data_IF_719909673582
#
_entry.id   IF_719909673582
#
_cell.length_a   1.000
_cell.length_b   1.000
_cell.length_c   1.000
_cell.angle_alpha   90.00
_cell.angle_beta   90.00
_cell.angle_gamma   90.00
#
_symmetry.space_group_name_H-M   'P 1'
#
loop_
_entity.id
_entity.type
_entity.pdbx_description
1 polymer ?
#
# COMPACT_ATOMS: atom_id res chain seq x y z
N UNK A 1 19.94 25.13 -33.30
CA UNK A 1 18.81 24.63 -33.97
C UNK A 1 17.65 23.45 -33.33
N UNK A 2 16.71 23.56 -33.14
CA UNK A 2 15.43 23.27 -32.31
C UNK A 2 15.86 21.78 -33.53
N UNK A 3 15.87 20.49 -32.26
CA UNK A 3 15.83 19.20 -33.48
C UNK A 3 14.43 18.44 -33.34
N UNK A 4 12.97 18.91 -32.91
CA UNK A 4 12.17 18.66 -33.02
C UNK A 4 10.93 19.80 -33.34
N UNK A 5 9.61 19.90 -33.68
CA UNK A 5 9.04 20.87 -33.57
C UNK A 5 8.51 20.67 -32.13
N UNK A 6 7.64 21.45 -31.60
CA UNK A 6 6.48 21.05 -30.34
C UNK A 6 5.65 20.20 -30.48
N UNK A 7 5.39 20.24 -31.78
CA UNK A 7 4.52 19.29 -32.64
C UNK A 7 4.42 17.86 -32.49
N UNK A 8 6.08 17.77 -32.68
CA UNK A 8 6.73 16.60 -33.13
C UNK A 8 6.53 15.97 -31.59
N UNK A 9 7.25 17.25 -30.43
CA UNK A 9 7.28 16.41 -29.10
C UNK A 9 6.46 16.06 -28.37
N UNK A 10 5.16 16.58 -28.82
CA UNK A 10 3.65 16.03 -28.25
C UNK A 10 3.02 14.73 -28.65
N UNK A 11 3.35 14.70 -30.33
CA UNK A 11 2.92 13.50 -30.40
C UNK A 11 3.85 12.04 -30.28
N UNK A 12 5.21 11.98 -30.08
CA UNK A 12 6.14 11.19 -29.39
C UNK A 12 5.82 11.32 -28.27
N UNK A 13 5.68 11.97 -27.11
CA UNK A 13 5.33 11.61 -25.82
C UNK A 13 3.67 10.59 -26.04
N UNK A 14 2.81 10.87 -26.79
CA UNK A 14 1.69 10.25 -26.52
C UNK A 14 1.94 8.80 -27.39
N UNK A 15 2.66 8.69 -28.36
CA UNK A 15 2.65 7.27 -28.20
C UNK A 15 3.82 7.17 -27.87
N UNK A 16 4.91 7.09 -27.16
CA UNK A 16 5.02 6.43 -26.39
C UNK A 16 5.19 6.30 -24.99
N UNK A 17 3.94 6.76 -24.41
CA UNK A 17 3.15 7.11 -23.36
C UNK A 17 1.63 5.53 -23.69
N UNK A 18 1.63 5.56 -24.45
CA UNK A 18 0.34 4.63 -25.38
C UNK A 18 1.34 3.34 -25.41
N UNK A 19 2.46 2.85 -25.91
CA UNK A 19 3.25 1.88 -25.86
C UNK A 19 3.43 1.72 -24.58
N UNK A 20 4.07 2.63 -23.87
CA UNK A 20 4.33 1.97 -22.07
C UNK A 20 3.49 1.77 -21.78
N UNK A 21 2.35 2.12 -21.73
CA UNK A 21 0.64 0.78 -21.28
C UNK A 21 0.53 0.30 -22.45
N UNK A 22 0.73 -0.52 -23.10
CA UNK A 22 0.45 -1.69 -23.71
C UNK A 22 1.37 -2.59 -22.90
N UNK A 23 2.77 -1.86 -22.81
CA UNK A 23 3.90 -2.97 -22.32
C UNK A 23 3.45 -3.15 -20.86
N UNK A 24 2.93 -1.93 -19.74
CA UNK A 24 2.57 -2.33 -18.44
C UNK A 24 1.20 -3.49 -18.69
N UNK A 25 0.32 -2.96 -19.69
CA UNK A 25 -0.46 -4.14 -19.38
C UNK A 25 -0.44 -5.21 -19.92
N UNK A 26 0.35 -5.71 -21.08
CA UNK A 26 1.23 -6.87 -20.89
C UNK A 26 1.59 -7.59 -20.45
N UNK A 27 2.33 -6.94 -19.16
CA UNK A 27 3.20 -7.39 -18.17
C UNK A 27 2.60 -7.91 -17.17
N UNK A 28 1.49 -7.22 -16.81
CA UNK A 28 0.64 -7.68 -16.12
C UNK A 28 -0.40 -8.90 -16.43
N UNK A 29 -0.93 -8.64 -17.60
CA UNK A 29 -1.82 -9.75 -18.02
C UNK A 29 -0.51 -11.32 -18.08
N UNK A 30 0.35 -11.39 -18.44
CA UNK A 30 1.31 -12.19 -18.36
C UNK A 30 1.63 -12.66 -16.82
N UNK A 31 1.69 -11.88 -15.69
CA UNK A 31 1.89 -12.46 -14.61
C UNK A 31 0.42 -12.71 -13.57
N UNK A 32 -0.73 -11.84 -14.14
CA UNK A 32 -1.74 -12.08 -13.32
C UNK A 32 -3.38 -13.11 -14.05
N UNK A 33 -2.30 -13.59 -15.27
CA UNK A 33 -3.54 -14.10 -15.87
C UNK A 33 -5.41 -13.22 -16.51
N UNK A 34 -5.15 -11.78 -15.91
CA UNK A 34 -6.08 -10.92 -16.32
C UNK A 34 -5.96 -9.55 -16.53
N UNK A 35 -6.77 -8.53 -17.20
CA UNK A 35 -6.40 -7.61 -17.58
C UNK A 35 -6.59 -6.79 -16.48
N UNK A 36 -5.53 -6.05 -16.46
CA UNK A 36 -5.17 -4.77 -15.45
C UNK A 36 -4.27 -3.42 -16.04
N UNK A 37 -5.23 -2.57 -15.50
CA UNK A 37 -4.29 -1.20 -15.87
C UNK A 37 -3.44 -0.65 -15.02
N UNK A 38 -2.42 -0.69 -15.67
CA UNK A 38 -1.19 -0.69 -14.23
C UNK A 38 -0.65 1.16 -14.37
N UNK A 39 -1.52 1.68 -15.57
CA UNK A 39 -0.73 3.17 -15.75
C UNK A 39 -1.52 3.93 -14.45
N UNK A 40 -0.71 5.29 -14.41
CA UNK A 40 -1.33 6.20 -13.42
C UNK A 40 -2.55 6.85 -13.55
N UNK A 41 -2.61 6.67 -14.68
CA UNK A 41 -4.07 7.11 -15.52
C UNK A 41 -4.65 6.45 -15.77
N UNK A 42 -6.25 7.29 -15.70
CA UNK A 42 -7.50 6.01 -16.07
C UNK A 42 -7.43 5.89 -17.51
N UNK A 43 -7.25 6.90 -18.20
CA UNK A 43 -6.73 6.07 -20.16
C UNK A 43 -6.12 5.48 -19.65
N UNK A 44 -5.35 5.04 -21.31
CA UNK A 44 -4.56 4.00 -21.63
C UNK A 44 -3.23 5.20 -22.25
N UNK A 45 -2.96 5.41 -20.75
CA UNK A 45 -1.61 6.03 -20.86
C UNK A 45 -0.58 6.04 -19.89
N UNK A 46 0.69 5.89 -20.19
CA UNK A 46 1.60 5.64 -19.04
C UNK A 46 2.78 6.59 -19.18
N UNK A 47 2.42 8.35 -18.63
CA UNK A 47 2.96 9.68 -19.11
C UNK A 47 4.87 9.53 -18.48
N UNK A 48 4.91 8.66 -17.61
CA UNK A 48 6.60 7.99 -17.46
C UNK A 48 7.28 7.89 -18.60
N UNK A 49 6.83 7.04 -19.32
CA UNK A 49 7.33 6.24 -20.88
C UNK A 49 7.30 7.13 -21.54
N UNK A 50 6.36 8.13 -21.81
CA UNK A 50 6.34 9.51 -22.62
C UNK A 50 7.47 10.25 -22.36
N UNK A 51 7.54 11.07 -20.90
CA UNK A 51 8.76 11.36 -20.75
C UNK A 51 10.15 11.22 -20.63
N UNK A 52 10.56 9.81 -20.55
CA UNK A 52 11.27 9.22 -20.59
C UNK A 52 11.98 8.90 -22.15
N UNK A 53 11.08 8.40 -23.11
CA UNK A 53 11.73 7.96 -24.24
C UNK A 53 12.24 9.90 -25.11
N UNK A 54 10.95 10.59 -24.88
CA UNK A 54 10.97 11.90 -25.56
C UNK A 54 12.43 12.55 -25.12
N UNK A 55 13.07 12.16 -23.93
CA UNK A 55 13.95 12.87 -23.27
C UNK A 55 14.88 12.30 -23.20
N UNK A 56 15.25 10.75 -23.76
CA UNK A 56 16.46 10.09 -24.40
C UNK A 56 16.32 10.37 -25.56
N UNK A 57 15.22 10.19 -26.61
CA UNK A 57 15.55 10.82 -28.10
C UNK A 57 15.73 12.47 -28.00
N UNK A 58 15.22 13.10 -27.24
CA UNK A 58 16.00 14.81 -27.38
C UNK A 58 17.26 15.15 -26.95
N UNK A 59 18.40 14.33 -26.27
CA UNK A 59 19.50 14.02 -25.64
C UNK A 59 20.19 13.40 -26.85
N UNK A 60 19.98 12.57 -27.01
CA UNK A 60 20.96 11.37 -27.21
C UNK A 60 20.41 10.95 -29.02
N UNK A 61 19.57 11.61 -29.61
CA UNK A 61 19.65 11.44 -31.37
C UNK A 61 20.59 11.60 -32.00
N UNK A 62 21.61 12.45 -32.05
CA UNK A 62 22.60 12.65 -32.18
C UNK A 62 23.84 12.12 -32.31
N UNK A 63 23.57 11.22 -31.02
CA UNK A 63 24.50 10.05 -30.76
C UNK A 63 24.13 8.69 -31.01
N UNK A 64 22.98 8.22 -31.87
CA UNK A 64 21.97 6.53 -31.60
C UNK A 64 23.40 5.98 -32.86
N UNK A 65 24.18 6.65 -33.59
CA UNK A 65 25.33 5.95 -34.28
C UNK A 65 26.23 5.14 -33.17
N UNK A 66 26.23 5.69 -32.54
CA UNK A 66 27.35 4.86 -31.49
C UNK A 66 26.44 4.80 -30.41
N UNK A 67 26.14 3.30 -30.64
CA UNK A 67 25.38 1.81 -29.68
C UNK A 67 25.72 2.18 -28.52
N UNK A 68 27.13 2.17 -27.75
CA UNK A 68 27.62 1.90 -26.36
C UNK A 68 27.16 3.63 -25.82
N UNK A 69 27.13 4.35 -26.73
CA UNK A 69 26.93 6.06 -25.82
C UNK A 69 25.44 6.47 -25.39
N UNK A 70 24.89 5.27 -26.77
CA UNK A 70 23.36 5.82 -27.02
C UNK A 70 22.71 4.46 -25.28
N UNK A 71 23.48 3.61 -25.57
CA UNK A 71 22.85 2.79 -24.07
C UNK A 71 23.06 3.25 -23.03
N UNK A 72 23.99 3.71 -22.55
CA UNK A 72 24.72 4.42 -21.25
C UNK A 72 24.23 6.05 -21.08
N UNK A 73 23.89 6.43 -21.93
CA UNK A 73 23.13 7.63 -22.46
C UNK A 73 21.36 7.29 -21.93
N UNK A 74 20.96 6.29 -22.12
CA UNK A 74 19.78 6.11 -22.01
C UNK A 74 19.35 5.24 -20.55
N UNK A 75 20.32 4.85 -20.15
CA UNK A 75 20.28 4.17 -18.82
C UNK A 75 20.27 5.50 -18.07
N UNK A 76 21.13 6.67 -18.32
CA UNK A 76 21.44 7.34 -17.32
C UNK A 76 19.92 8.04 -17.12
N UNK A 77 19.38 8.34 -18.45
CA UNK A 77 18.43 9.75 -18.26
C UNK A 77 17.09 8.55 -18.32
N UNK A 78 17.17 7.58 -18.59
CA UNK A 78 15.56 6.83 -17.60
C UNK A 78 15.66 6.23 -16.47
N UNK A 79 16.88 5.75 -15.67
CA UNK A 79 17.20 5.89 -14.25
C UNK A 79 16.59 7.32 -13.22
N UNK A 80 16.95 8.73 -13.82
CA UNK A 80 16.69 9.68 -13.74
C UNK A 80 15.12 10.40 -13.65
N UNK A 81 14.84 10.03 -14.69
CA UNK A 81 13.53 9.86 -15.03
C UNK A 81 12.68 9.32 -13.96
N UNK A 82 12.79 8.10 -13.86
CA UNK A 82 12.77 6.98 -12.93
C UNK A 82 12.56 7.32 -11.59
N UNK A 83 13.90 7.60 -11.02
CA UNK A 83 14.10 8.57 -9.75
C UNK A 83 13.00 9.32 -9.14
N UNK A 84 13.05 10.61 -10.14
CA UNK A 84 12.17 12.06 -10.14
C UNK A 84 10.71 11.74 -9.58
N UNK A 85 10.10 10.11 -10.86
CA UNK A 85 8.99 10.14 -10.44
C UNK A 85 8.41 9.65 -9.40
N UNK A 86 9.59 8.32 -9.01
CA UNK A 86 9.18 7.92 -7.97
C UNK A 86 9.29 8.55 -6.29
N UNK A 87 9.85 9.69 -6.84
CA UNK A 87 10.40 10.72 -5.53
C UNK A 87 9.43 12.09 -5.52
N UNK A 88 9.02 12.15 -6.59
CA UNK A 88 7.48 12.95 -7.14
C UNK A 88 6.41 12.37 -5.92
N UNK A 89 6.07 11.24 -6.95
CA UNK A 89 5.27 10.71 -6.31
C UNK A 89 4.52 10.72 -4.64
N UNK A 90 6.12 9.38 -4.10
CA UNK A 90 6.23 9.25 -2.93
C UNK A 90 5.97 11.02 -2.18
N UNK A 91 6.44 12.19 -2.50
CA UNK A 91 6.25 13.28 -1.89
C UNK A 91 4.91 13.80 -1.65
N UNK A 92 4.17 13.78 -3.08
CA UNK A 92 3.04 13.86 -3.22
C UNK A 92 1.72 13.25 -2.71
N UNK A 93 1.86 11.68 -2.75
CA UNK A 93 1.09 10.85 -2.01
C UNK A 93 0.73 10.03 -0.94
N UNK A 94 2.62 10.17 -0.64
CA UNK A 94 3.00 9.60 1.02
C UNK A 94 2.80 7.53 0.54
N UNK A 95 3.18 7.27 -0.46
CA UNK A 95 2.91 5.92 -1.22
C UNK A 95 3.81 5.60 -2.45
N UNK A 96 4.63 4.53 -2.13
CA UNK A 96 5.80 4.22 -2.96
C UNK A 96 4.79 3.38 -4.43
N UNK A 97 4.59 3.76 -5.72
CA UNK A 97 4.05 2.79 -6.54
C UNK A 97 4.69 2.09 -6.78
N UNK A 98 6.02 1.94 -6.37
CA UNK A 98 6.89 0.62 -6.88
C UNK A 98 8.14 0.76 -5.47
N UNK A 99 8.51 -0.24 -5.54
CA UNK A 99 9.19 0.09 -4.14
C UNK A 99 10.69 -1.52 -4.65
N UNK A 100 11.97 -0.94 -4.65
CA UNK A 100 12.65 -1.49 -5.03
C UNK A 100 14.07 -1.93 -3.63
N UNK A 101 13.34 -1.69 -2.79
CA UNK A 101 14.20 -1.21 -1.64
C UNK A 101 15.12 -3.20 -1.26
N UNK A 102 15.10 -3.89 -2.32
CA UNK A 102 15.15 -5.79 -1.77
C UNK A 102 15.34 -6.07 -2.74
N UNK A 103 16.06 -4.95 -4.14
CA UNK A 103 16.74 -5.27 -5.30
C UNK A 103 18.31 -4.47 -4.89
N UNK A 104 19.47 -5.49 -5.40
CA UNK A 104 20.25 -5.10 -5.42
C UNK A 104 20.53 -3.71 -5.76
N UNK A 105 21.79 -3.28 -5.42
CA UNK A 105 22.28 -1.58 -5.94
C UNK A 105 20.90 -0.36 -6.27
N UNK A 106 20.00 -0.69 -5.15
CA UNK A 106 19.03 0.15 -5.25
C UNK A 106 19.41 1.44 -4.41
N UNK A 107 18.67 2.41 -5.17
CA UNK A 107 18.77 4.52 -4.63
C UNK A 107 17.48 4.49 -4.23
N UNK A 108 17.23 4.51 -2.75
CA UNK A 108 16.30 4.94 -1.71
C UNK A 108 15.06 3.76 -2.33
N UNK A 109 15.09 2.92 -2.63
CA UNK A 109 13.63 1.79 -3.52
C UNK A 109 13.47 2.51 -4.51
N UNK A 110 13.78 3.51 -5.07
CA UNK A 110 12.86 4.27 -6.00
C UNK A 110 13.66 3.87 -7.67
N UNK A 111 15.24 3.07 -7.92
CA UNK A 111 15.49 3.04 -8.98
C UNK A 111 16.21 1.61 -8.23
N UNK A 112 16.50 0.60 -9.11
CA UNK A 112 17.83 -0.46 -9.18
C UNK A 112 18.77 -0.47 -10.60
N UNK A 113 19.73 -1.51 -10.00
CA UNK A 113 20.38 -1.14 -11.46
C UNK A 113 20.18 -2.05 -12.36
N UNK A 114 19.67 -3.25 -12.09
CA UNK A 114 18.31 -4.41 -12.47
C UNK A 114 17.70 -3.38 -13.40
N UNK A 115 17.11 -2.63 -13.10
CA UNK A 115 16.15 -2.52 -14.14
C UNK A 115 16.27 -0.87 -14.91
N UNK A 116 17.31 -0.09 -14.16
CA UNK A 116 18.15 0.73 -15.33
C UNK A 116 18.52 0.12 -16.00
N UNK A 117 19.48 -0.78 -16.38
CA UNK A 117 19.85 -1.96 -17.74
C UNK A 117 18.69 -1.88 -18.60
N UNK A 118 17.80 -2.43 -18.30
CA UNK A 118 16.63 -3.30 -18.96
C UNK A 118 15.58 -2.03 -19.54
N UNK A 119 15.97 -0.86 -18.88
CA UNK A 119 15.34 0.47 -19.39
C UNK A 119 16.13 1.09 -20.48
N UNK A 120 17.13 1.31 -20.07
CA UNK A 120 18.18 1.64 -20.82
C UNK A 120 18.32 0.96 -22.39
N UNK A 121 18.53 -0.65 -22.27
CA UNK A 121 18.23 -1.56 -23.42
C UNK A 121 17.10 -0.89 -24.41
N UNK A 122 16.01 -1.25 -23.52
CA UNK A 122 14.64 -1.11 -24.19
C UNK A 122 14.63 0.34 -25.10
N UNK A 123 14.96 1.23 -24.38
CA UNK A 123 15.14 2.79 -25.10
C UNK A 123 15.90 2.79 -25.70
N UNK A 124 17.15 2.49 -25.82
CA UNK A 124 17.77 1.82 -27.39
C UNK A 124 17.38 1.27 -28.05
N UNK A 125 16.42 0.10 -28.35
CA UNK A 125 15.49 -0.84 -29.29
C UNK A 125 14.82 0.72 -30.02
N UNK A 126 13.93 1.00 -29.15
CA UNK A 126 13.19 1.68 -29.47
C UNK A 126 14.05 3.27 -30.31
N UNK A 127 14.88 3.88 -29.68
CA UNK A 127 15.45 4.89 -30.36
C UNK A 127 16.34 4.25 -32.00
N UNK A 128 16.60 2.87 -31.83
CA UNK A 128 17.17 2.47 -33.34
C UNK A 128 15.95 2.29 -34.48
N UNK A 129 15.31 1.19 -33.92
CA UNK A 129 14.09 0.87 -34.31
C UNK A 129 12.74 1.03 -34.82
N UNK A 130 12.38 1.55 -33.55
CA UNK A 130 11.07 2.16 -33.25
C UNK A 130 10.84 3.21 -33.76
N UNK A 131 11.73 4.25 -33.43
CA UNK A 131 11.41 5.71 -33.41
C UNK A 131 11.73 6.29 -34.94
N UNK A 132 12.42 5.44 -35.94
CA UNK A 132 12.26 6.20 -37.30
C UNK A 132 10.78 5.74 -37.55
N UNK A 133 10.10 4.63 -37.61
CA UNK A 133 8.88 4.39 -37.68
C UNK A 133 7.60 5.41 -37.30
N UNK A 134 7.98 5.52 -35.89
CA UNK A 134 7.61 6.50 -35.47
C UNK A 134 7.12 8.40 -35.81
N UNK A 135 8.46 8.09 -35.91
CA UNK A 135 8.11 9.54 -36.92
C UNK A 135 7.86 10.28 -38.33
N UNK A 136 8.38 8.31 -39.38
CA UNK A 136 7.31 8.53 -40.80
C UNK A 136 5.66 8.91 -40.37
N UNK A 137 5.35 7.63 -39.46
CA UNK A 137 3.74 8.24 -39.15
C UNK A 137 3.39 9.70 -38.42
N UNK A 138 4.12 10.09 -37.95
CA UNK A 138 3.86 11.72 -37.93
C UNK A 138 3.68 12.46 -38.38
N UNK A 139 4.92 12.59 -39.30
CA UNK A 139 4.99 13.13 -40.22
C UNK A 139 4.13 12.93 -41.43
N UNK A 140 3.78 11.86 -41.91
CA UNK A 140 2.51 11.45 -42.38
C UNK A 140 1.30 12.26 -42.16
N UNK A 141 0.86 12.53 -40.88
CA UNK A 141 -0.54 13.36 -40.58
C UNK A 141 -0.35 14.56 -40.98
N UNK A 142 -1.72 14.73 -41.61
CA UNK A 142 -2.06 16.67 -42.18
C UNK A 142 -2.09 17.29 -40.93
N UNK A 143 -0.78 18.33 -41.01
CA UNK A 143 -0.76 18.89 -39.95
C UNK A 143 -2.10 20.00 -39.03
N UNK A 144 -3.01 20.18 -39.86
CA UNK A 144 -4.08 21.02 -39.47
C UNK A 144 -5.14 19.77 -38.73
N UNK A 145 -5.01 18.43 -38.76
CA UNK A 145 -5.72 17.03 -38.05
C UNK A 145 -5.52 16.66 -37.24
N UNK A 146 -3.89 16.92 -37.47
CA UNK A 146 -2.92 16.29 -36.25
C UNK A 146 -2.53 17.30 -35.53
N UNK A 147 -3.02 18.86 -35.33
CA UNK A 147 -2.79 19.69 -34.40
C UNK A 147 -4.26 19.32 -33.45
N UNK A 148 -5.40 19.29 -34.46
CA UNK A 148 -6.52 19.40 -33.40
C UNK A 148 -6.96 18.04 -33.14
N UNK A 149 -6.19 16.78 -33.19
CA UNK A 149 -5.97 15.65 -32.32
C UNK A 149 -4.61 15.80 -31.52
N UNK A 150 -4.19 16.41 -31.47
CA UNK A 150 -3.01 16.50 -30.35
C UNK A 150 -3.23 17.71 -29.44
N UNK A 151 -4.27 18.07 -29.31
CA UNK A 151 -4.82 19.42 -28.28
C UNK A 151 -6.07 18.81 -27.95
N UNK A 152 -7.03 17.37 -28.70
CA UNK A 152 -7.67 16.66 -27.73
C UNK A 152 -6.83 15.73 -27.04
N UNK A 153 -5.63 15.26 -27.44
CA UNK A 153 -4.76 13.91 -26.56
C UNK A 153 -4.14 15.10 -25.59
N UNK A 154 -4.44 16.24 -25.69
CA UNK A 154 -3.24 16.90 -24.43
C UNK A 154 -4.68 17.50 -23.16
N UNK A 155 -5.84 17.59 -23.69
CA UNK A 155 -6.96 17.90 -23.18
C UNK A 155 -7.58 16.87 -21.75
N UNK A 156 -7.95 15.34 -22.68
CA UNK A 156 -8.44 14.23 -22.20
C UNK A 156 -7.33 13.98 -20.86
N UNK A 157 -6.28 14.02 -21.18
CA UNK A 157 -5.42 13.36 -19.98
C UNK A 157 -4.77 14.37 -19.06
N UNK A 158 -4.89 15.43 -19.33
CA UNK A 158 -5.39 16.24 -18.04
C UNK A 158 -6.25 16.59 -17.28
N UNK A 159 -7.59 16.51 -18.11
CA UNK A 159 -8.75 16.15 -17.30
C UNK A 159 -8.78 15.12 -16.36
N UNK A 160 -8.14 13.85 -17.22
CA UNK A 160 -7.83 12.61 -16.25
C UNK A 160 -6.78 12.93 -14.99
N UNK A 161 -6.03 13.59 -15.14
CA UNK A 161 -4.77 13.57 -14.45
C UNK A 161 -5.81 14.38 -13.16
N UNK A 162 -6.24 15.42 -13.13
CA UNK A 162 -6.88 15.77 -12.46
C UNK A 162 -8.02 15.03 -11.48
N UNK A 163 -8.74 14.24 -12.26
CA UNK A 163 -9.47 13.40 -11.48
C UNK A 163 -8.71 12.02 -10.77
N UNK A 164 -7.75 12.17 -11.30
CA UNK A 164 -6.85 10.65 -10.58
C UNK A 164 -6.23 10.89 -9.42
N UNK A 165 -5.75 12.43 -9.45
CA UNK A 165 -5.18 12.96 -8.63
C UNK A 165 -6.28 13.61 -7.22
N UNK A 166 -7.10 13.58 -7.74
CA UNK A 166 -8.57 14.02 -6.61
C UNK A 166 -8.70 13.01 -6.12
N UNK A 167 -9.01 11.94 -6.96
CA UNK A 167 -9.02 10.51 -6.25
C UNK A 167 -8.47 9.95 -5.52
N UNK A 168 -6.93 9.92 -5.29
CA UNK A 168 -6.20 9.38 -4.72
C UNK A 168 -5.99 10.31 -3.64
N UNK A 169 -6.13 11.58 -3.68
CA UNK A 169 -6.00 12.40 -2.65
C UNK A 169 -7.64 12.60 -1.33
N UNK A 170 -8.53 12.25 -1.93
CA UNK A 170 -10.17 11.96 -1.33
C UNK A 170 -9.48 10.76 -0.50
N UNK A 171 -8.79 9.70 -1.22
CA UNK A 171 -9.00 8.26 -0.55
C UNK A 171 -7.67 8.62 0.87
N UNK A 172 -6.75 8.89 0.32
CA UNK A 172 -5.69 9.49 1.36
C UNK A 172 -5.72 9.90 2.35
N UNK A 173 -7.11 11.15 2.87
CA UNK A 173 -7.96 11.16 3.34
C UNK A 173 -8.46 10.71 4.67
N UNK A 174 -9.01 9.73 3.72
CA UNK A 174 -10.37 8.99 4.44
C UNK A 174 -9.26 7.97 5.37
N UNK A 175 -8.26 6.82 4.45
CA UNK A 175 -7.14 6.53 5.47
C UNK A 175 -6.64 6.53 6.44
N UNK A 176 -6.31 8.05 6.93
CA UNK A 176 -5.91 8.85 7.69
C UNK A 176 -6.72 9.16 8.71
N UNK A 177 -8.22 9.09 8.47
CA UNK A 177 -8.60 9.53 9.96
C UNK A 177 -9.79 7.85 10.42
N UNK A 178 -9.53 6.71 9.73
CA UNK A 178 -9.38 5.81 9.58
C UNK A 178 -8.24 5.12 11.00
N UNK A 179 -7.14 5.69 10.60
CA UNK A 179 -6.04 4.50 11.30
C UNK A 179 -5.93 6.03 12.32
N UNK A 180 -6.29 7.28 12.67
CA UNK A 180 -6.09 7.98 14.00
C UNK A 180 -7.48 7.46 14.87
N UNK A 181 -8.73 7.24 14.23
CA UNK A 181 -9.84 6.24 15.28
C UNK A 181 -9.24 5.10 15.52
N UNK A 182 -8.45 4.70 14.71
CA UNK A 182 -8.09 3.50 15.38
C UNK A 182 -6.61 3.20 16.30
N UNK A 183 -6.30 4.33 16.70
CA UNK A 183 -4.93 4.67 17.32
C UNK A 183 -5.21 5.04 18.61
N UNK A 184 -6.39 6.15 18.80
CA UNK A 184 -7.32 6.42 19.66
C UNK A 184 -8.14 5.57 20.39
N UNK A 185 -8.84 4.36 19.59
CA UNK A 185 -9.25 3.23 20.16
C UNK A 185 -7.93 2.30 21.07
N UNK A 186 -7.05 2.31 20.53
CA UNK A 186 -6.39 1.37 20.98
C UNK A 186 -5.26 2.06 22.30
N UNK A 187 -5.46 3.02 22.38
CA UNK A 187 -4.69 4.05 23.23
C UNK A 187 -6.25 4.26 24.83
N UNK A 188 -7.16 4.45 24.28
CA UNK A 188 -8.19 4.11 25.49
C UNK A 188 -8.27 2.71 25.81
N UNK A 189 -7.74 1.54 25.19
CA UNK A 189 -7.58 0.02 25.52
C UNK A 189 -6.50 -0.23 26.48
N UNK A 190 -6.10 0.42 26.11
CA UNK A 190 -4.42 0.35 27.35
C UNK A 190 -4.36 0.86 28.54
N UNK A 191 -5.17 2.34 28.45
CA UNK A 191 -5.41 2.37 29.42
C UNK A 191 -6.99 1.81 30.53
N UNK A 192 -7.71 1.40 29.77
CA UNK A 192 -8.56 0.46 30.43
C UNK A 192 -7.83 -1.24 31.02
N UNK A 193 -7.24 -0.95 30.10
CA UNK A 193 -6.32 -2.69 30.39
C UNK A 193 -5.08 -2.62 31.79
N UNK A 194 -4.48 -1.27 31.50
CA UNK A 194 -3.74 -0.50 33.27
C UNK A 194 -4.37 -0.62 34.22
N UNK A 195 -5.70 0.26 33.91
CA UNK A 195 -6.65 0.50 35.48
C UNK A 195 -7.46 -1.25 36.02
N UNK A 196 -7.57 -2.28 34.89
CA UNK A 196 -7.90 -2.95 35.43
C UNK A 196 -6.94 -4.26 36.01
N UNK A 197 -5.42 -3.89 35.63
CA UNK A 197 -4.29 -4.92 36.26
C UNK A 197 -3.82 -4.35 37.53
N UNK A 198 -4.07 -2.53 37.53
CA UNK A 198 -4.04 -2.33 39.18
C UNK A 198 -4.85 -3.03 39.88
N UNK A 199 -6.03 -2.81 39.44
CA UNK A 199 -7.07 -3.06 40.52
C UNK A 199 -7.08 -4.72 40.74
N UNK A 200 -6.58 -5.66 39.99
CA UNK A 200 -6.48 -6.80 40.34
C UNK A 200 -5.06 -7.23 41.19
N UNK A 201 -4.38 -6.44 40.83
CA UNK A 201 -2.78 -6.28 41.69
C UNK A 201 -3.44 -5.92 42.96
N UNK A 202 -4.10 -4.86 43.72
CA UNK A 202 -4.56 -3.76 44.88
C UNK A 202 -5.53 -5.56 45.31
N UNK A 203 -5.86 -6.30 44.37
CA UNK A 203 -7.14 -7.09 45.82
C UNK A 203 -6.28 -8.20 45.79
N UNK A 204 -5.48 -8.68 45.17
CA UNK A 204 -4.23 -9.79 45.52
C UNK A 204 -3.54 -9.56 47.12
N UNK A 205 -3.09 -8.00 46.68
CA UNK A 205 -2.35 -7.61 48.18
C UNK A 205 -3.14 -7.42 49.15
N UNK A 206 -4.44 -6.92 49.16
CA UNK A 206 -5.10 -7.18 49.79
C UNK A 206 -5.93 -8.52 50.59
N UNK A 207 -5.47 -9.51 49.59
CA UNK A 207 -6.16 -10.58 50.18
C UNK A 207 -4.75 -11.58 51.19
N UNK A 208 -3.62 -11.29 50.23
CA UNK A 208 -2.29 -11.35 51.24
C UNK A 208 -2.00 -11.13 52.36
N UNK A 209 -2.10 -9.74 52.46
CA UNK A 209 -1.96 -8.85 53.99
C UNK A 209 -3.06 -9.51 54.80
N UNK A 210 -4.34 -9.45 54.50
CA UNK A 210 -5.61 -10.50 55.25
C UNK A 210 -5.26 -11.82 55.69
N UNK A 211 -4.37 -12.52 54.77
CA UNK A 211 -3.79 -14.24 54.72
C UNK A 211 -2.53 -14.03 56.54
N UNK A 212 -1.77 -12.95 56.20
CA UNK A 212 -1.10 -12.86 57.15
C UNK A 212 -1.67 -12.48 58.39
N UNK A 213 -2.71 -11.51 58.71
CA UNK A 213 -3.03 -10.89 59.92
C UNK A 213 -3.98 -11.92 60.34
N UNK A 214 -4.66 -12.88 59.38
CA UNK A 214 -5.29 -14.54 59.58
C UNK A 214 -4.23 -15.30 60.56
N UNK A 215 -3.78 -15.61 59.88
CA UNK A 215 -2.09 -16.45 60.19
C UNK A 215 -1.95 -16.44 61.40
N UNK A 216 -1.39 -15.18 62.09
CA UNK A 216 -1.10 -15.02 63.89
C UNK A 216 -2.49 -15.08 64.70
N UNK A 217 -3.72 -15.25 64.29
CA UNK A 217 -4.66 -15.70 65.08
C UNK A 217 -4.97 -17.16 65.60
N UNK A 218 -4.33 -18.43 64.38
CA UNK A 218 -5.05 -19.31 64.77
C UNK A 218 -3.89 -20.39 65.72
N UNK A 219 -2.71 -19.43 66.11
CA UNK A 219 -1.96 -20.30 67.05
C UNK A 219 -2.88 -20.60 67.88
N UNK A 220 -3.86 -20.63 68.54
CA UNK A 220 -4.87 -20.94 69.86
C UNK A 220 -5.40 -21.87 69.71
N UNK A 221 -4.97 -23.56 69.88
CA UNK A 221 -5.58 -24.41 70.01
C UNK A 221 -5.46 -25.90 68.86
N UNK A 222 -4.56 -26.59 69.46
CA UNK A 222 -4.48 -27.82 68.40
C UNK A 222 -5.33 -28.99 68.13
N UNK A 223 -6.25 -29.14 69.06
CA UNK A 223 -7.58 -30.04 68.93
C UNK A 223 -8.70 -29.63 67.91
N UNK A 224 -9.32 -28.14 68.01
CA UNK A 224 -10.06 -27.37 66.86
C UNK A 224 -9.62 -27.49 65.39
N UNK A 225 -8.47 -27.65 65.05
CA UNK A 225 -7.63 -27.59 64.12
C UNK A 225 -7.45 -28.28 62.95
N UNK A 226 -7.92 -30.03 63.37
CA UNK A 226 -8.05 -30.80 62.56
C UNK A 226 -9.41 -31.13 61.64
N UNK A 227 -10.37 -30.47 62.54
CA UNK A 227 -11.94 -30.77 62.01
C UNK A 227 -11.43 -29.48 61.27
N UNK A 228 -11.78 -27.89 62.22
CA UNK A 228 -11.85 -27.01 60.65
C UNK A 228 -11.12 -26.93 59.57
N UNK A 229 -9.86 -27.59 59.49
CA UNK A 229 -8.41 -27.74 58.62
C UNK A 229 -9.55 -28.25 57.11
N UNK A 230 -10.09 -29.13 57.58
CA UNK A 230 -10.68 -30.37 56.45
C UNK A 230 -11.91 -29.58 56.16
N UNK A 231 -12.56 -29.02 56.96
CA UNK A 231 -13.66 -28.20 56.38
C UNK A 231 -12.72 -26.75 55.70
N UNK A 232 -12.14 -25.88 55.80
CA UNK A 232 -11.31 -25.10 55.72
C UNK A 232 -11.04 -25.66 53.71
N UNK A 233 -10.39 -26.67 53.93
CA UNK A 233 -9.80 -27.26 52.88
C UNK A 233 -10.99 -27.50 51.21
N UNK A 234 -12.29 -28.22 52.19
CA UNK A 234 -13.33 -28.34 51.15
C UNK A 234 -14.27 -27.07 50.73
N UNK A 235 -14.19 -25.81 51.48
CA UNK A 235 -14.52 -24.87 51.48
C UNK A 235 -13.55 -24.35 50.57
N UNK A 236 -12.38 -24.24 50.63
CA UNK A 236 -11.58 -23.53 49.73
C UNK A 236 -11.04 -24.76 48.69
N UNK A 237 -11.79 -25.38 48.65
CA UNK A 237 -11.62 -26.22 46.58
C UNK A 237 -13.22 -25.75 46.42
N UNK A 238 -14.32 -25.69 46.84
CA UNK A 238 -15.28 -25.37 46.41
C UNK A 238 -15.13 -23.75 45.86
N UNK A 239 -14.59 -22.91 46.64
CA UNK A 239 -14.04 -21.35 45.82
C UNK A 239 -13.33 -21.76 44.84
N UNK A 240 -12.33 -22.73 45.09
CA UNK A 240 -11.15 -22.74 43.86
C UNK A 240 -12.19 -22.93 42.96
N UNK A 241 -13.54 -23.98 42.75
CA UNK A 241 -13.73 -24.32 41.57
C UNK A 241 -15.04 -23.11 41.07
N UNK A 242 -15.46 -22.78 42.39
CA UNK A 242 -16.04 -21.59 41.74
C UNK A 242 -15.10 -20.62 41.23
N UNK A 243 -14.31 -19.66 41.55
CA UNK A 243 -13.49 -18.51 41.13
C UNK A 243 -13.17 -19.33 39.57
N UNK A 244 -12.51 -20.68 39.87
CA UNK A 244 -12.10 -20.86 37.94
C UNK A 244 -13.04 -21.03 37.49
N UNK A 245 -14.79 -21.45 37.90
CA UNK A 245 -15.54 -21.39 36.62
C UNK A 245 -16.23 -20.09 36.31
N UNK A 246 -15.74 -18.99 37.50
CA UNK A 246 -16.23 -17.37 37.13
C UNK A 246 -15.06 -16.95 36.45
N UNK A 247 -13.75 -16.90 36.96
CA UNK A 247 -12.85 -16.82 35.54
C UNK A 247 -13.19 -17.46 34.29
N UNK A 248 -13.32 -18.75 33.69
CA UNK A 248 -13.35 -19.18 32.82
C UNK A 248 -15.16 -18.41 31.99
N UNK A 249 -15.89 -18.53 33.01
CA UNK A 249 -16.92 -17.43 32.19
C UNK A 249 -17.01 -16.25 32.02
N UNK A 250 -15.67 -15.20 32.50
CA UNK A 250 -15.13 -14.16 32.41
C UNK A 250 -14.69 -14.21 31.15
N UNK A 251 -13.67 -15.21 31.18
CA UNK A 251 -12.83 -15.19 29.69
C UNK A 251 -13.14 -15.32 28.07
N UNK A 252 -14.07 -16.34 28.88
CA UNK A 252 -15.42 -16.97 27.39
C UNK A 252 -16.63 -15.69 27.27
N UNK A 253 -16.75 -14.95 27.90
CA UNK A 253 -17.18 -13.65 27.90
C UNK A 253 -16.55 -12.11 27.49
N UNK A 254 -15.21 -12.14 27.74
CA UNK A 254 -14.22 -11.44 27.20
C UNK A 254 -13.65 -12.02 26.02
N UNK A 255 -13.78 -13.00 25.69
CA UNK A 255 -13.49 -13.55 24.52
C UNK A 255 -14.33 -13.44 23.11
N UNK A 256 -15.59 -13.50 23.37
CA UNK A 256 -17.39 -13.51 22.61
C UNK A 256 -17.42 -12.07 22.18
N UNK A 257 -16.72 -10.97 23.22
CA UNK A 257 -17.06 -9.76 23.11
C UNK A 257 -16.03 -8.97 22.34
N UNK A 258 -14.78 -9.72 22.45
CA UNK A 258 -13.11 -9.32 21.69
C UNK A 258 -14.10 -9.97 20.09
N UNK A 259 -14.15 -10.96 19.80
CA UNK A 259 -14.68 -11.98 18.66
C UNK A 259 -15.99 -11.15 18.39
N UNK A 260 -16.68 -10.40 18.77
CA UNK A 260 -17.84 -9.75 18.06
C UNK A 260 -17.42 -8.49 17.82
N UNK A 261 -16.57 -7.54 18.64
CA UNK A 261 -16.09 -6.49 18.35
C UNK A 261 -14.99 -6.52 17.17
N UNK A 262 -14.58 -7.57 16.97
CA UNK A 262 -13.55 -7.56 15.61
C UNK A 262 -14.13 -7.90 14.57
N UNK A 263 -15.59 -9.02 14.80
CA UNK A 263 -16.19 -9.06 13.71
C UNK A 263 -17.14 -7.91 13.12
N UNK A 264 -17.26 -6.88 13.77
CA UNK A 264 -17.71 -5.76 13.69
C UNK A 264 -17.45 -4.90 12.81
N UNK A 265 -16.20 -4.37 13.19
CA UNK A 265 -15.07 -3.95 12.95
C UNK A 265 -14.81 -4.49 11.44
N UNK A 266 -14.62 -5.47 11.17
CA UNK A 266 -14.44 -6.14 9.76
C UNK A 266 -15.83 -5.78 9.06
N UNK A 267 -16.82 -6.06 9.31
CA UNK A 267 -17.67 -6.08 8.80
C UNK A 267 -17.77 -4.60 8.61
N UNK A 268 -17.86 -3.36 9.30
CA UNK A 268 -17.73 -2.30 9.01
C UNK A 268 -16.91 -1.61 8.29
N UNK A 269 -15.60 -2.35 7.98
CA UNK A 269 -14.35 -2.48 7.09
C UNK A 269 -14.82 -3.22 5.87
N UNK A 270 -15.51 -3.81 6.02
CA UNK A 270 -16.22 -4.27 4.26
C UNK A 270 -16.74 -3.59 3.49
N UNK A 271 -18.40 -3.45 4.35
CA UNK A 271 -19.16 -2.61 3.70
C UNK A 271 -18.28 -0.74 3.27
N UNK A 272 -17.63 -0.64 4.02
CA UNK A 272 -16.72 0.88 3.99
C UNK A 272 -16.19 0.49 2.47
N UNK A 273 -15.15 -0.31 1.92
CA UNK A 273 -14.70 -1.00 1.39
C UNK A 273 -15.69 -1.35 0.01
N UNK A 274 -16.32 -1.90 0.07
CA UNK A 274 -17.69 -1.80 -0.77
C UNK A 274 -17.82 -1.16 -1.83
N UNK A 275 -18.72 -0.15 -0.38
CA UNK A 275 -18.99 0.99 -1.26
C UNK A 275 -18.26 2.39 -1.66
N UNK A 276 -16.92 2.05 -1.63
CA UNK A 276 -15.60 2.80 -2.44
C UNK A 276 -15.47 1.93 -3.40
N UNK A 277 -15.51 0.78 -3.53
CA UNK A 277 -15.59 0.10 -4.99
C UNK A 277 -16.73 0.11 -5.86
N UNK A 278 -17.96 0.41 -5.24
CA UNK A 278 -19.20 0.54 -6.00
C UNK A 278 -19.16 2.19 -6.40
N UNK A 279 -18.31 2.68 -5.74
CA UNK A 279 -18.24 4.55 -6.28
C UNK A 279 -17.52 5.12 -6.81
N UNK A 280 -16.38 4.29 -7.14
CA UNK A 280 -15.28 5.59 -7.79
C UNK A 280 -14.41 4.14 -8.81
N UNK A 281 -14.61 4.37 -9.88
CA UNK A 281 -13.73 3.67 -11.54
C UNK A 281 -12.32 3.86 -10.91
N UNK A 282 -11.92 4.88 -10.80
CA UNK A 282 -10.24 5.01 -10.37
C UNK A 282 -9.76 4.76 -9.23
N UNK A 283 -10.48 4.73 -7.97
CA UNK A 283 -10.45 3.23 -6.82
C UNK A 283 -10.28 2.28 -7.00
N UNK A 284 -11.11 1.07 -8.25
CA UNK A 284 -10.95 0.06 -8.33
C UNK A 284 -9.93 -0.43 -9.27
N UNK A 285 -9.58 0.38 -10.21
CA UNK A 285 -8.12 0.68 -11.14
C UNK A 285 -6.84 0.42 -9.99
N UNK A 286 -6.76 1.66 -9.04
CA UNK A 286 -5.93 2.10 -8.54
C UNK A 286 -5.38 0.77 -7.52
N UNK A 287 -6.42 0.36 -6.84
CA UNK A 287 -6.22 -0.85 -5.72
C UNK A 287 -5.98 -1.98 -6.65
N UNK A 288 -6.30 -2.74 -7.90
CA UNK A 288 -5.79 -3.85 -8.47
C UNK A 288 -4.45 -3.44 -9.36
N UNK A 289 -3.95 -2.55 -9.57
CA UNK A 289 -3.27 -1.90 -10.22
C UNK A 289 -1.41 -2.02 -9.40
N UNK A 290 -1.76 -1.24 -7.96
CA UNK A 290 -0.79 -1.59 -7.24
C UNK A 290 -1.58 -2.22 -5.57
N UNK A 291 -1.09 -3.06 -5.90
CA UNK A 291 -1.80 -3.95 -4.11
C UNK A 291 -1.32 -3.25 -3.14
N UNK A 292 0.44 -3.23 -3.31
CA UNK A 292 1.18 -2.63 -2.38
C UNK A 292 0.73 -1.16 -1.59
N UNK A 293 0.11 -0.62 -2.58
CA UNK A 293 -0.84 0.59 -1.54
C UNK A 293 -1.67 0.60 -0.43
N UNK A 294 -1.57 -1.25 0.11
CA UNK A 294 -2.73 -1.54 1.40
C UNK A 294 -4.27 -0.81 1.08
N UNK A 295 -4.45 -0.97 -0.14
CA UNK A 295 -6.24 -0.75 -0.53
C UNK A 295 -6.51 -1.91 -0.76
N UNK A 296 -6.06 -3.09 -0.70
CA UNK A 296 -6.87 -4.24 -0.84
C UNK A 296 -6.07 -5.25 -0.38
N UNK A 297 -6.79 -5.57 1.11
CA UNK A 297 -5.97 -6.25 2.09
C UNK A 297 -6.60 -7.95 1.99
N UNK A 298 -7.56 -8.02 0.58
CA UNK A 298 -8.25 -9.85 0.76
C UNK A 298 -6.58 -10.09 0.39
N UNK A 299 -5.43 -9.63 -0.21
CA UNK A 299 -4.45 -11.14 -0.05
C UNK A 299 -3.59 -11.14 1.26
N UNK A 300 -3.58 -9.91 2.33
CA UNK A 300 -3.29 -9.93 3.36
C UNK A 300 -3.78 -11.41 4.28
N UNK A 301 -5.57 -11.27 4.50
CA UNK A 301 -5.82 -12.19 4.46
C UNK A 301 -5.54 -13.50 4.49
N UNK A 302 -5.28 -14.04 3.40
CA UNK A 302 -4.53 -15.44 2.71
C UNK A 302 -3.44 -15.55 2.78
N UNK A 303 -2.64 -15.18 3.33
CA UNK A 303 -1.17 -15.03 3.92
C UNK A 303 -1.27 -15.45 5.89
N UNK A 304 -2.10 -14.91 6.32
CA UNK A 304 -2.55 -14.97 7.69
C UNK A 304 -2.89 -16.75 8.17
N UNK A 305 -3.70 -17.21 6.62
CA UNK A 305 -4.03 -18.97 7.01
C UNK A 305 -3.63 -19.82 6.50
N UNK A 306 -2.49 -19.09 5.41
CA UNK A 306 -0.78 -20.69 5.48
C UNK A 306 -0.61 -20.66 6.36
#
# INVERSE_FOLDING_TARGET
MVKFSLYQLVWMFFVYAFMGWCAEVAFAGLRHGKFVNRGFLNGPICPIYGFGLVGVIYLLIDLKDNLLILFLGSVIVTTVIEYITGWVLEKLFHAKWWDYTNNRFNIHGYVCLEFSLIWGFAATFIVRIIHPMVMNLINGIPHQTGTVLACIMVGLPAVDLGATVAAICNMQKKLRLITAAAREIHEISDIIGENVSHAAINVRRRTDEAKELYGDLIDMSAAHRAQEKELIEKNREEERKLFESIRETERNRRDARAAAAQADRREKAREFRENLRKKSFTYRRISKAFPDLGLDNDEMEKKEKE
#
